data_IF_309136461049
#
_entry.id   IF_309136461049
#
_cell.length_a   1.000
_cell.length_b   1.000
_cell.length_c   1.000
_cell.angle_alpha   90.00
_cell.angle_beta   90.00
_cell.angle_gamma   90.00
#
_symmetry.space_group_name_H-M   'P 1'
#
loop_
_entity.id
_entity.type
_entity.pdbx_description
1 polymer ?
#
# COMPACT_ATOMS: atom_id res chain seq x y z
N UNK A 1 31.80 4.46 -1.56
CA UNK A 1 30.28 5.07 -1.03
C UNK A 1 29.26 4.71 -0.85
N UNK A 2 28.61 4.88 0.27
CA UNK A 2 27.39 4.34 0.74
C UNK A 2 26.07 4.75 -0.39
N UNK A 3 25.79 3.96 -0.70
CA UNK A 3 24.54 4.69 -2.03
C UNK A 3 22.96 4.48 -1.12
N UNK A 4 22.93 6.09 -0.94
CA UNK A 4 21.89 6.19 0.11
C UNK A 4 20.41 5.87 -0.50
N UNK A 5 20.21 6.23 -1.50
CA UNK A 5 19.18 5.90 -2.23
C UNK A 5 18.67 4.50 -1.44
N UNK A 6 19.39 3.54 -1.83
CA UNK A 6 19.93 1.94 -1.52
C UNK A 6 19.24 2.27 -0.38
N UNK A 7 19.44 2.75 0.64
CA UNK A 7 19.63 2.83 2.31
C UNK A 7 18.39 3.05 2.51
N UNK A 8 17.27 4.41 1.75
CA UNK A 8 16.63 5.01 1.89
C UNK A 8 15.28 3.93 1.99
N UNK A 9 15.65 3.16 0.67
CA UNK A 9 14.55 1.83 -0.17
C UNK A 9 14.58 1.20 1.57
N UNK A 10 15.97 0.61 1.85
CA UNK A 10 15.55 -0.53 2.57
C UNK A 10 14.92 0.19 4.03
N UNK A 11 15.41 1.13 5.00
CA UNK A 11 14.66 1.81 5.71
C UNK A 11 13.19 2.09 5.66
N UNK A 12 12.75 2.56 4.72
CA UNK A 12 11.53 2.62 4.39
C UNK A 12 10.66 1.38 4.33
N UNK A 13 11.18 0.38 3.54
CA UNK A 13 10.64 -1.16 3.72
C UNK A 13 10.51 -1.44 5.28
N UNK A 14 11.70 -1.70 5.89
CA UNK A 14 11.27 -2.52 7.02
C UNK A 14 10.87 -1.48 7.96
N UNK A 15 11.21 -0.20 8.13
CA UNK A 15 10.10 0.71 9.09
C UNK A 15 8.53 0.68 8.72
N UNK A 16 8.33 0.14 7.56
CA UNK A 16 6.93 0.35 7.13
C UNK A 16 6.58 -1.44 7.74
N UNK A 17 7.07 -2.38 7.62
CA UNK A 17 7.03 -3.66 8.12
C UNK A 17 6.75 -3.86 9.56
N UNK A 18 8.07 -3.56 9.87
CA UNK A 18 8.18 -2.89 11.51
C UNK A 18 7.04 -2.28 12.06
N UNK A 19 6.49 -1.25 11.93
CA UNK A 19 5.27 -0.63 12.34
C UNK A 19 3.93 -1.25 11.77
N UNK A 20 3.67 -1.85 10.80
CA UNK A 20 2.58 -3.01 10.86
C UNK A 20 2.35 -4.22 11.80
N UNK A 21 3.74 -4.57 12.19
CA UNK A 21 3.69 -5.96 12.72
C UNK A 21 3.93 -5.46 14.21
N UNK A 22 4.38 -4.13 14.41
CA UNK A 22 4.42 -3.48 15.88
C UNK A 22 2.97 -3.09 16.81
N UNK A 23 2.14 -2.53 15.52
CA UNK A 23 0.75 -1.99 16.08
C UNK A 23 -0.26 -3.10 16.07
N UNK A 24 -0.18 -4.13 14.98
CA UNK A 24 -0.66 -5.75 15.09
C UNK A 24 -0.39 -6.33 16.55
N UNK A 25 0.55 -6.25 16.99
CA UNK A 25 0.93 -6.93 18.04
C UNK A 25 0.39 -6.33 19.34
N UNK A 26 0.89 -5.26 19.30
CA UNK A 26 -0.13 -4.15 20.79
C UNK A 26 -1.91 -4.24 20.73
N UNK A 27 -2.49 -3.64 19.23
CA UNK A 27 -3.95 -3.77 19.07
C UNK A 27 -4.70 -5.29 19.34
N UNK A 28 -3.85 -6.51 18.92
CA UNK A 28 -4.61 -7.30 19.40
C UNK A 28 -4.13 -7.82 20.47
N UNK A 29 -3.27 -7.83 20.92
CA UNK A 29 -3.09 -8.26 22.41
C UNK A 29 -3.54 -7.48 23.92
N UNK A 30 -4.08 -6.14 23.31
CA UNK A 30 -5.07 -5.37 23.84
C UNK A 30 -6.35 -5.78 24.03
N UNK A 31 -6.69 -6.58 23.31
CA UNK A 31 -8.50 -6.60 22.56
C UNK A 31 -8.93 -5.63 22.16
N UNK A 32 -8.35 -4.61 21.72
CA UNK A 32 -9.15 -3.62 20.79
C UNK A 32 -9.38 -3.60 19.10
N UNK A 33 -9.06 -4.91 18.82
CA UNK A 33 -9.24 -5.22 17.55
C UNK A 33 -9.39 -7.09 17.18
N UNK A 34 -9.86 -7.36 16.29
CA UNK A 34 -10.35 -8.81 16.11
C UNK A 34 -8.84 -9.51 16.06
N UNK A 35 -8.77 -10.49 17.11
CA UNK A 35 -7.63 -11.22 17.27
C UNK A 35 -7.30 -11.99 15.94
N UNK A 36 -7.96 -12.52 15.21
CA UNK A 36 -7.90 -13.29 14.01
C UNK A 36 -7.71 -12.18 12.52
N UNK A 37 -6.35 -11.63 12.01
CA UNK A 37 -6.32 -10.76 10.73
C UNK A 37 -7.29 -9.59 10.68
N UNK A 38 -6.90 -8.69 12.05
CA UNK A 38 -7.93 -7.42 12.01
C UNK A 38 -7.80 -6.80 10.72
N UNK A 39 -8.68 -5.75 9.68
CA UNK A 39 -8.28 -4.94 9.00
C UNK A 39 -7.17 -3.91 9.77
N UNK A 40 -6.24 -3.66 8.72
CA UNK A 40 -5.17 -2.81 8.88
C UNK A 40 -5.28 -1.50 9.62
N UNK A 41 -6.78 -0.87 8.79
CA UNK A 41 -7.10 0.85 9.16
C UNK A 41 -7.90 0.61 10.59
N UNK A 42 -7.96 -0.66 11.43
CA UNK A 42 -8.97 -1.12 12.55
C UNK A 42 -7.78 -0.39 13.57
N UNK A 43 -6.49 -1.47 13.31
CA UNK A 43 -5.23 -1.12 14.06
C UNK A 43 -5.30 0.65 15.14
N UNK A 44 -5.10 1.31 14.15
CA UNK A 44 -5.29 2.65 15.38
C UNK A 44 -6.29 3.01 14.98
N UNK A 45 -7.36 2.74 16.06
CA UNK A 45 -8.51 3.72 16.30
C UNK A 45 -8.28 3.97 17.81
N UNK A 46 -7.03 3.65 19.05
CA UNK A 46 -6.88 4.14 20.05
C UNK A 46 -5.25 4.09 20.59
N UNK A 47 -4.52 4.94 21.17
CA UNK A 47 -3.51 4.99 21.72
C UNK A 47 -2.73 3.90 22.22
N UNK A 48 -1.41 3.25 22.40
CA UNK A 48 -0.24 3.86 21.91
C UNK A 48 -0.61 3.60 20.39
N UNK A 49 -1.27 2.73 19.71
CA UNK A 49 -1.19 2.22 17.99
C UNK A 49 -1.64 3.43 17.37
N UNK A 50 -2.32 4.80 17.34
CA UNK A 50 -2.26 5.76 16.29
C UNK A 50 -0.97 6.31 16.31
N UNK A 51 -0.30 6.55 17.66
CA UNK A 51 0.86 7.40 17.24
C UNK A 51 1.90 6.13 16.20
N UNK A 52 1.69 4.79 16.71
CA UNK A 52 2.94 4.56 16.48
C UNK A 52 2.63 3.91 14.71
N UNK A 53 1.19 4.10 14.52
CA UNK A 53 1.24 3.39 13.30
C UNK A 53 1.34 5.02 12.09
N UNK A 54 0.70 5.69 12.62
CA UNK A 54 0.50 6.93 12.38
C UNK A 54 2.34 7.51 11.65
N UNK A 55 2.92 7.78 12.61
CA UNK A 55 4.51 8.03 12.40
C UNK A 55 5.01 7.36 11.83
N UNK A 56 5.15 5.79 11.86
CA UNK A 56 5.74 5.01 11.09
C UNK A 56 5.98 4.73 9.74
N UNK A 57 4.23 4.62 9.49
CA UNK A 57 3.54 4.55 8.27
C UNK A 57 4.21 5.96 7.33
N UNK A 58 4.05 6.85 8.16
CA UNK A 58 4.01 8.28 7.45
C UNK A 58 5.39 8.46 6.93
N UNK A 59 6.80 8.42 8.07
CA UNK A 59 8.23 8.34 7.77
C UNK A 59 8.13 7.10 6.68
N UNK A 60 7.76 6.28 6.22
CA UNK A 60 8.33 4.79 5.20
C UNK A 60 7.78 5.64 4.47
N UNK A 61 6.35 5.84 4.43
CA UNK A 61 5.51 6.55 2.63
C UNK A 61 6.77 7.64 2.48
N UNK A 62 6.80 8.37 3.47
CA UNK A 62 7.74 9.98 3.03
C UNK A 62 8.85 9.65 2.26
N UNK A 63 9.54 8.39 2.73
CA UNK A 63 11.19 7.95 2.00
C UNK A 63 10.42 7.35 1.17
N UNK A 64 9.64 6.47 0.57
CA UNK A 64 8.86 6.24 -0.83
C UNK A 64 8.56 7.04 -1.40
N UNK A 65 8.20 8.44 -1.16
CA UNK A 65 7.76 9.44 -2.21
C UNK A 65 9.17 9.82 -2.55
N UNK A 66 10.56 9.82 -1.72
CA UNK A 66 11.35 10.47 -2.00
C UNK A 66 12.04 9.37 -3.04
N UNK A 67 12.48 8.00 -2.70
CA UNK A 67 12.20 6.75 -3.73
C UNK A 67 11.85 6.75 -5.11
N UNK A 68 10.85 7.19 -5.40
CA UNK A 68 10.22 7.66 -6.29
C UNK A 68 10.60 8.27 -7.52
N UNK A 69 11.49 9.74 -6.55
CA UNK A 69 11.64 10.57 -7.72
C UNK A 69 13.14 10.22 -8.29
N UNK A 70 13.80 9.08 -7.30
CA UNK A 70 15.07 8.54 -7.89
C UNK A 70 14.77 7.40 -8.75
N UNK A 71 13.88 6.58 -8.27
CA UNK A 71 13.61 5.74 -9.81
C UNK A 71 13.35 6.62 -10.95
N UNK A 72 12.30 7.49 -11.05
CA UNK A 72 12.09 8.23 -12.54
C UNK A 72 13.45 8.76 -13.12
N UNK A 73 14.42 9.34 -12.28
CA UNK A 73 15.84 9.57 -13.02
C UNK A 73 16.37 8.02 -13.18
N UNK A 74 16.31 7.09 -12.60
CA UNK A 74 16.97 6.11 -13.08
C UNK A 74 16.28 4.99 -14.04
N UNK A 75 15.21 5.38 -14.48
CA UNK A 75 14.08 4.70 -15.55
C UNK A 75 14.06 5.82 -16.84
N UNK A 76 14.85 7.03 -16.41
CA UNK A 76 15.08 7.77 -17.75
C UNK A 76 15.97 7.76 -18.59
N UNK A 77 17.24 6.83 -19.09
CA UNK A 77 18.12 6.26 -20.00
C UNK A 77 17.13 5.35 -20.29
N UNK A 78 16.91 4.02 -19.36
CA UNK A 78 15.48 2.83 -19.82
C UNK A 78 14.55 3.31 -20.88
N UNK A 79 14.09 4.63 -20.02
CA UNK A 79 12.58 4.88 -21.37
C UNK A 79 12.87 5.27 -22.57
N UNK A 80 14.30 6.44 -22.93
CA UNK A 80 14.88 6.84 -24.06
C UNK A 80 15.33 5.54 -24.65
N UNK A 81 15.63 4.62 -24.62
CA UNK A 81 16.25 3.70 -25.55
C UNK A 81 15.48 3.06 -26.37
N UNK A 82 13.41 3.03 -25.28
CA UNK A 82 12.30 2.16 -25.70
C UNK A 82 11.38 2.73 -26.24
N UNK A 83 11.55 4.38 -26.45
CA UNK A 83 11.36 5.77 -27.33
C UNK A 83 9.83 6.41 -26.07
N UNK A 84 9.07 6.74 -27.72
CA UNK A 84 8.05 8.19 -26.61
C UNK A 84 7.29 7.61 -25.51
N UNK A 85 6.52 6.19 -25.84
CA UNK A 85 5.69 5.69 -25.06
C UNK A 85 6.10 5.85 -24.02
N UNK A 86 7.51 4.85 -23.48
CA UNK A 86 8.05 4.89 -22.22
C UNK A 86 8.88 6.62 -21.44
N UNK A 87 8.59 7.32 -22.53
CA UNK A 87 9.66 8.13 -22.07
C UNK A 87 8.27 9.01 -21.41
N UNK A 88 7.07 9.22 -22.06
CA UNK A 88 5.92 10.21 -21.66
C UNK A 88 5.71 8.77 -19.92
N UNK A 89 5.41 7.66 -20.05
CA UNK A 89 5.12 6.81 -19.15
C UNK A 89 5.97 6.81 -18.10
N UNK A 90 6.99 7.63 -17.85
CA UNK A 90 8.06 7.54 -16.91
C UNK A 90 7.66 8.60 -16.48
N UNK A 91 7.47 9.71 -16.88
CA UNK A 91 6.92 10.91 -16.28
C UNK A 91 5.49 11.03 -15.73
N UNK A 92 4.42 10.22 -16.21
CA UNK A 92 3.45 10.00 -15.52
C UNK A 92 3.34 9.37 -14.53
N UNK A 93 3.66 8.17 -14.41
CA UNK A 93 3.95 7.45 -13.05
C UNK A 93 4.85 8.23 -12.38
N UNK A 94 5.81 8.75 -12.06
CA UNK A 94 6.47 9.97 -11.36
C UNK A 94 5.56 10.25 -10.31
N UNK A 95 4.90 11.31 -11.39
CA UNK A 95 3.18 12.04 -11.13
C UNK A 95 2.57 11.25 -10.06
N UNK A 96 1.93 10.06 -10.89
CA UNK A 96 1.16 9.19 -10.29
C UNK A 96 1.58 8.83 -8.93
N UNK A 97 2.84 7.78 -8.73
CA UNK A 97 3.62 7.38 -7.57
C UNK A 97 3.32 8.59 -6.82
N UNK A 98 3.65 10.23 -7.05
CA UNK A 98 3.80 11.04 -6.24
C UNK A 98 2.81 11.38 -5.15
N UNK A 99 1.76 11.19 -6.19
CA UNK A 99 0.45 11.52 -5.61
C UNK A 99 -0.24 10.37 -4.61
N UNK A 100 0.10 9.14 -5.16
CA UNK A 100 0.16 7.98 -4.22
C UNK A 100 0.45 8.14 -3.21
N UNK A 101 1.66 8.16 -2.87
CA UNK A 101 2.78 8.51 -1.66
C UNK A 101 2.05 9.13 -0.60
N UNK A 102 1.53 10.99 -1.25
CA UNK A 102 0.87 11.51 -0.47
C UNK A 102 -0.74 11.12 0.02
N UNK A 103 -1.32 10.62 -0.68
CA UNK A 103 -2.53 9.68 -0.40
C UNK A 103 -2.67 8.98 0.89
N UNK A 104 -1.24 7.93 1.12
CA UNK A 104 -1.11 7.41 1.81
C UNK A 104 -0.64 7.83 2.98
N UNK A 105 0.16 8.89 2.85
CA UNK A 105 0.61 9.72 3.80
C UNK A 105 -0.87 10.07 4.68
N UNK A 106 -1.89 10.61 4.12
CA UNK A 106 -2.58 10.86 4.66
C UNK A 106 -3.81 9.95 5.48
N UNK A 107 -3.75 8.96 4.47
CA UNK A 107 -4.33 8.09 4.76
C UNK A 107 -3.81 7.19 6.65
N UNK A 108 -2.83 6.90 6.64
CA UNK A 108 -2.12 6.73 7.74
C UNK A 108 -1.84 7.88 8.58
N UNK A 109 -1.91 9.27 8.32
CA UNK A 109 -2.60 10.44 9.58
C UNK A 109 -3.85 10.36 9.91
N UNK A 110 -4.93 9.93 9.12
CA UNK A 110 -6.07 10.29 9.02
C UNK A 110 -7.19 8.82 9.67
N UNK A 111 -6.88 8.72 10.76
CA UNK A 111 -7.57 7.19 10.87
C UNK A 111 -8.99 7.21 10.67
N UNK A 112 -9.42 5.64 10.20
CA UNK A 112 -10.92 5.64 9.57
C UNK A 112 -11.67 5.87 9.93
N UNK A 113 -11.77 5.80 11.99
CA UNK A 113 -12.62 5.66 12.96
C UNK A 113 -13.38 7.40 12.66
N UNK A 114 -12.63 8.24 12.72
CA UNK A 114 -12.59 9.71 12.77
C UNK A 114 -13.22 10.69 11.56
N UNK A 115 -12.30 10.39 10.27
CA UNK A 115 -12.11 10.37 8.93
C UNK A 115 -12.18 9.47 7.94
N UNK A 116 -13.97 8.62 7.91
CA UNK A 116 -13.77 7.61 7.19
C UNK A 116 -13.88 8.09 5.70
N UNK A 117 -14.29 9.24 5.06
CA UNK A 117 -14.40 9.32 3.75
C UNK A 117 -13.44 9.85 2.85
N UNK A 118 -12.05 10.46 3.84
CA UNK A 118 -10.94 10.82 3.68
C UNK A 118 -10.00 9.91 3.38
N UNK A 119 -9.95 8.88 5.27
CA UNK A 119 -9.24 7.54 4.57
C UNK A 119 -9.99 6.54 3.38
N UNK A 120 -10.92 6.77 3.26
CA UNK A 120 -11.28 5.67 2.14
C UNK A 120 -10.53 5.74 0.69
N UNK A 121 -10.81 8.07 1.03
CA UNK A 121 -10.53 7.95 -0.92
C UNK A 121 -9.05 7.92 -0.79
N UNK A 122 -8.21 8.07 0.12
CA UNK A 122 -6.76 8.24 0.13
C UNK A 122 -6.25 7.17 0.10
N UNK A 123 -6.60 5.88 0.85
CA UNK A 123 -6.39 4.54 0.32
C UNK A 123 -6.88 3.84 -0.69
N UNK A 124 -7.54 4.10 -1.27
CA UNK A 124 -8.11 3.67 -3.09
C UNK A 124 -7.20 4.27 -3.61
N UNK A 125 -6.36 5.80 -3.53
CA UNK A 125 -5.72 6.48 -4.57
C UNK A 125 -4.20 5.71 -4.26
N UNK A 126 -3.87 5.78 -2.86
CA UNK A 126 -2.94 5.01 -2.76
C UNK A 126 -2.41 3.57 -3.36
N UNK A 127 -3.18 2.31 -3.09
CA UNK A 127 -3.51 1.04 -3.82
C UNK A 127 -3.35 1.35 -5.40
N UNK A 128 -4.48 1.95 -5.74
CA UNK A 128 -4.46 2.25 -7.16
C UNK A 128 -3.12 2.73 -7.80
N UNK A 129 -2.44 3.67 -7.03
CA UNK A 129 -1.61 4.75 -7.82
C UNK A 129 -0.38 3.40 -8.05
N UNK A 130 -0.02 2.95 -6.78
CA UNK A 130 0.95 2.02 -6.91
C UNK A 130 0.47 0.72 -7.73
N UNK A 131 -0.38 0.17 -7.66
CA UNK A 131 -0.83 -0.73 -8.74
C UNK A 131 -0.46 -0.57 -10.18
N UNK A 132 -0.42 0.51 -10.40
CA UNK A 132 -1.12 1.16 -11.83
C UNK A 132 0.87 1.34 -12.17
N UNK A 133 1.60 2.21 -11.16
CA UNK A 133 2.94 2.41 -11.26
C UNK A 133 3.85 1.00 -11.31
N UNK A 134 3.43 0.37 -10.41
CA UNK A 134 4.43 -1.30 -10.56
C UNK A 134 4.11 -1.74 -11.35
N UNK A 135 3.18 -1.74 -12.44
CA UNK A 135 2.42 -2.61 -13.14
C UNK A 135 3.30 -1.86 -14.90
N UNK A 136 3.13 -0.82 -14.55
CA UNK A 136 4.38 0.08 -15.88
C UNK A 136 5.97 -0.59 -15.73
N UNK A 137 6.40 -0.14 -14.32
CA UNK A 137 8.13 -0.16 -13.99
C UNK A 137 8.17 -1.54 -14.63
N UNK A 138 7.19 -2.32 -13.87
CA UNK A 138 7.76 -3.65 -14.33
C UNK A 138 7.73 -4.42 -15.98
N UNK A 139 6.92 -3.53 -16.92
CA UNK A 139 6.79 -3.43 -18.03
C UNK A 139 8.09 -3.17 -18.49
N UNK A 140 8.76 -1.75 -18.23
CA UNK A 140 9.59 -1.17 -18.98
C UNK A 140 11.23 -1.94 -17.90
N UNK A 141 11.24 -2.32 -17.02
CA UNK A 141 12.54 -3.15 -16.91
C UNK A 141 12.22 -3.94 -17.62
N UNK A 142 11.42 -5.29 -17.43
CA UNK A 142 11.33 -6.28 -18.18
C UNK A 142 11.80 -6.00 -19.79
N UNK A 143 11.50 -5.10 -20.44
CA UNK A 143 11.85 -4.50 -21.93
C UNK A 143 13.15 -4.23 -21.81
N UNK A 144 13.70 -3.74 -20.99
CA UNK A 144 14.85 -3.48 -21.17
C UNK A 144 15.99 -4.67 -19.90
N UNK A 145 15.67 -5.69 -20.40
CA UNK A 145 16.76 -7.14 -19.96
C UNK A 145 16.70 -7.39 -18.28
N UNK A 146 15.54 -5.90 -17.77
CA UNK A 146 15.57 -6.42 -16.30
C UNK A 146 14.43 -7.19 -15.07
N UNK A 147 13.76 -8.30 -16.10
CA UNK A 147 13.21 -9.34 -15.50
C UNK A 147 13.35 -9.59 -13.98
N UNK A 148 12.20 -9.27 -13.59
CA UNK A 148 12.22 -9.79 -11.99
C UNK A 148 10.87 -10.87 -11.84
N UNK A 149 10.98 -12.82 -11.57
CA UNK A 149 9.81 -13.23 -11.20
C UNK A 149 9.21 -12.90 -10.26
N UNK A 150 9.76 -12.72 -9.32
CA UNK A 150 9.55 -11.64 -8.04
C UNK A 150 8.75 -10.88 -7.81
N UNK A 151 9.19 -9.57 -8.87
CA UNK A 151 8.45 -8.25 -8.74
C UNK A 151 7.11 -8.70 -9.75
N UNK A 152 7.20 -9.71 -10.77
CA UNK A 152 5.97 -10.42 -11.64
C UNK A 152 4.95 -10.68 -10.72
N UNK A 153 5.28 -11.69 -9.90
CA UNK A 153 4.29 -12.29 -9.10
C UNK A 153 3.47 -11.28 -7.58
N UNK A 154 4.56 -10.48 -6.60
CA UNK A 154 4.35 -9.29 -5.81
C UNK A 154 3.16 -8.90 -7.01
N UNK A 155 3.59 -8.37 -8.15
CA UNK A 155 2.35 -7.17 -9.02
C UNK A 155 1.01 -7.97 -9.04
N UNK A 156 1.17 -9.04 -9.65
CA UNK A 156 -0.25 -10.21 -10.00
C UNK A 156 -0.93 -10.54 -8.59
N UNK A 157 0.05 -10.70 -7.43
CA UNK A 157 -0.53 -10.52 -6.07
C UNK A 157 -1.63 -9.45 -5.61
N UNK A 158 -0.77 -8.66 -5.51
CA UNK A 158 -1.42 -7.07 -5.29
C UNK A 158 -2.83 -6.84 -6.15
N UNK A 159 -2.86 -6.85 -7.09
CA UNK A 159 -3.63 -6.62 -8.43
C UNK A 159 -5.25 -7.87 -8.25
N UNK A 160 -4.68 -9.05 -8.00
CA UNK A 160 -5.68 -10.23 -7.46
C UNK A 160 -6.53 -9.40 -5.93
N UNK A 161 -5.49 -9.61 -5.11
CA UNK A 161 -5.77 -9.24 -3.92
C UNK A 161 -6.77 -8.21 -3.74
N UNK A 162 -6.11 -6.34 -4.65
CA UNK A 162 -7.33 -5.51 -5.08
C UNK A 162 -8.07 -5.78 -5.38
N UNK A 163 -8.54 -6.59 -6.45
CA UNK A 163 -9.72 -6.67 -7.37
C UNK A 163 -10.73 -8.17 -5.99
N UNK A 164 -10.61 -8.84 -5.42
CA UNK A 164 -10.91 -9.32 -4.51
C UNK A 164 -11.07 -8.82 -3.28
N UNK A 165 -10.49 -8.34 -2.73
CA UNK A 165 -11.17 -6.83 -1.74
C UNK A 165 -12.22 -6.14 -2.06
N UNK A 166 -12.55 -5.28 -3.53
CA UNK A 166 -13.43 -5.13 -3.76
C UNK A 166 -14.65 -5.51 -3.51
N UNK A 167 -14.96 -7.10 -4.25
CA UNK A 167 -15.27 -7.53 -4.23
C UNK A 167 -16.48 -8.48 -2.79
N UNK A 168 -14.79 -8.51 -1.57
CA UNK A 168 -15.20 -9.16 -0.69
C UNK A 168 -16.50 -7.82 0.16
N UNK A 169 -15.49 -6.86 -0.20
CA UNK A 169 -16.28 -5.31 0.42
C UNK A 169 -17.88 -4.89 0.22
N UNK A 170 -18.03 -5.65 -1.14
CA UNK A 170 -19.45 -5.48 -1.66
C UNK A 170 -20.18 -6.75 -1.00
N UNK A 171 -19.71 -8.05 -1.12
CA UNK A 171 -20.37 -9.28 -0.39
C UNK A 171 -20.55 -8.71 1.25
N UNK A 172 -19.78 -8.76 2.02
CA UNK A 172 -20.03 -8.33 3.56
C UNK A 172 -20.97 -6.95 3.34
N UNK A 173 -21.42 -6.01 2.70
CA UNK A 173 -22.14 -4.97 2.36
C UNK A 173 -23.61 -5.39 2.27
N UNK A 174 -23.91 -6.49 0.99
CA UNK A 174 -24.76 -7.08 0.73
C UNK A 174 -25.36 -8.27 2.25
N UNK A 175 -24.42 -8.56 2.58
CA UNK A 175 -24.77 -9.68 4.11
C UNK A 175 -25.33 -8.96 5.29
N UNK A 176 -24.88 -7.53 5.05
CA UNK A 176 -25.15 -6.75 5.84
C UNK A 176 -26.87 -5.21 5.42
N UNK A 177 -27.83 -6.07 4.19
CA UNK A 177 -28.94 -5.24 4.01
C UNK A 177 -29.57 -5.43 4.38
N UNK A 178 -29.63 -6.33 5.49
CA UNK A 178 -31.15 -6.82 6.44
C UNK A 178 -31.21 -5.84 7.44
N UNK A 179 -30.11 -4.84 7.25
CA UNK A 179 -30.13 -3.60 8.71
C UNK A 179 -29.98 -2.69 7.99
N UNK A 180 -30.15 -2.17 6.38
CA UNK A 180 -30.47 -0.98 5.71
C UNK A 180 -29.68 0.57 6.53
N UNK A 181 -29.16 0.80 5.90
CA UNK A 181 -28.16 2.13 5.77
C UNK A 181 -27.15 2.11 4.54
N UNK A 182 -27.39 2.35 3.15
CA UNK A 182 -26.35 2.91 2.27
C UNK A 182 -25.45 1.66 1.68
N UNK A 183 -25.20 1.56 0.58
CA UNK A 183 -24.16 0.82 0.12
C UNK A 183 -22.97 1.18 0.37
N UNK A 184 -22.53 2.39 1.33
CA UNK A 184 -21.12 2.03 1.92
C UNK A 184 -21.20 1.92 3.49
N UNK A 185 -22.02 1.43 4.11
CA UNK A 185 -22.15 1.20 5.07
C UNK A 185 -21.44 1.32 6.27
N UNK A 186 -20.27 0.02 5.45
CA UNK A 186 -18.71 0.35 6.82
C UNK A 186 -17.73 1.31 6.31
N UNK A 187 -18.27 2.66 5.64
CA UNK A 187 -17.38 3.83 5.60
C UNK A 187 -17.78 4.49 6.67
N UNK A 188 -19.31 4.57 6.84
CA UNK A 188 -19.81 5.27 7.84
C UNK A 188 -19.95 4.59 9.31
N UNK A 189 -19.62 3.12 9.21
CA UNK A 189 -19.54 2.92 10.33
C UNK A 189 -18.11 1.57 10.62
N UNK A 190 -17.25 2.12 11.05
CA UNK A 190 -15.81 1.26 10.24
C UNK A 190 -16.15 -0.01 11.71
N UNK A 191 -16.14 -1.20 11.29
CA UNK A 191 -16.01 -2.35 12.05
C UNK A 191 -14.97 -2.27 13.79
N UNK A 192 -15.62 -2.49 14.75
CA UNK A 192 -14.81 -2.67 16.05
C UNK A 192 -14.24 -4.16 16.65
N UNK A 193 -13.82 -3.94 17.69
CA UNK A 193 -13.67 -5.54 18.07
C UNK A 193 -14.95 -6.35 18.59
N UNK A 194 -16.14 -5.65 19.08
CA UNK A 194 -17.37 -6.49 19.38
C UNK A 194 -18.20 -6.66 17.65
N UNK A 195 -18.08 -6.04 16.64
CA UNK A 195 -18.53 -6.21 15.68
C UNK A 195 -18.43 -7.62 15.23
N UNK A 196 -19.52 -8.42 14.87
CA UNK A 196 -19.72 -9.77 14.21
C UNK A 196 -19.14 -9.68 13.32
N UNK A 197 -18.02 -10.39 12.68
CA UNK A 197 -17.20 -10.28 11.50
C UNK A 197 -17.87 -11.22 10.52
N UNK A 198 -18.14 -11.08 9.71
CA UNK A 198 -18.68 -11.69 7.77
C UNK A 198 -17.78 -12.61 8.04
N UNK A 199 -17.89 -13.82 7.55
CA UNK A 199 -16.14 -14.32 6.18
C UNK A 199 -16.12 -13.43 5.46
N UNK A 200 -17.08 -12.63 5.04
CA UNK A 200 -16.33 -11.54 3.39
C UNK A 200 -15.54 -10.31 4.50
N UNK A 201 -15.81 -9.70 6.01
CA UNK A 201 -14.93 -8.97 6.05
C UNK A 201 -13.84 -9.44 6.12
N UNK A 202 -13.45 -11.20 6.94
CA UNK A 202 -12.11 -11.64 7.06
C UNK A 202 -11.79 -11.62 5.97
N UNK A 203 -12.09 -11.89 4.92
CA UNK A 203 -11.44 -11.81 3.86
C UNK A 203 -11.06 -10.73 3.03
N UNK A 204 -11.75 -9.60 3.41
CA UNK A 204 -11.24 -8.51 3.18
C UNK A 204 -9.94 -7.92 3.86
N UNK A 205 -10.13 -8.29 4.98
CA UNK A 205 -9.03 -7.88 5.79
C UNK A 205 -7.79 -8.81 5.33
N UNK A 206 -7.63 -9.55 4.94
CA UNK A 206 -6.45 -10.58 4.58
C UNK A 206 -5.95 -10.20 2.95
N UNK A 207 -6.98 -9.90 1.79
CA UNK A 207 -6.95 -9.02 1.10
C UNK A 207 -6.01 -7.84 1.18
N UNK A 208 -6.50 -7.01 2.37
CA UNK A 208 -5.78 -5.62 2.50
C UNK A 208 -4.12 -6.27 2.76
N UNK A 209 -4.20 -6.81 3.73
CA UNK A 209 -2.65 -7.35 4.47
C UNK A 209 -1.74 -7.75 3.05
N UNK A 210 -2.67 -8.78 2.80
CA UNK A 210 -1.96 -9.25 1.40
C UNK A 210 -1.17 -8.10 -0.01
N UNK A 211 -2.43 -7.54 -0.09
CA UNK A 211 -2.15 -6.14 -0.64
C UNK A 211 -1.05 -5.16 -0.42
N UNK A 212 -1.00 -4.79 0.91
CA UNK A 212 -0.09 -4.38 1.36
C UNK A 212 1.30 -5.23 1.45
N UNK A 213 1.43 -6.27 1.79
CA UNK A 213 2.91 -7.54 2.00
C UNK A 213 3.63 -6.97 0.38
N UNK A 214 2.25 -7.75 -0.64
CA UNK A 214 2.96 -7.24 -2.14
C UNK A 214 3.42 -5.72 -2.76
N UNK A 215 3.12 -5.20 -2.07
CA UNK A 215 3.41 -3.94 -1.93
C UNK A 215 5.38 -3.54 -1.60
N UNK A 216 5.33 -3.84 -0.79
CA UNK A 216 6.67 -4.01 0.10
C UNK A 216 7.51 -5.19 -0.58
N UNK A 217 7.19 -6.31 -0.95
CA UNK A 217 7.70 -7.72 -2.01
C UNK A 217 8.27 -6.58 -3.36
N UNK A 218 6.93 -6.09 -3.97
CA UNK A 218 7.65 -5.46 -5.22
C UNK A 218 8.75 -4.49 -5.22
N UNK A 219 8.62 -3.21 -4.24
CA UNK A 219 9.40 -2.49 -4.24
C UNK A 219 10.95 -3.12 -3.28
N UNK A 220 10.94 -3.91 -2.60
CA UNK A 220 11.94 -4.70 -2.04
C UNK A 220 12.85 -5.09 -3.36
N UNK A 221 12.06 -5.70 -4.59
CA UNK A 221 12.95 -5.80 -6.17
C UNK A 221 13.85 -4.79 -6.38
N UNK A 222 13.75 -3.72 -6.21
CA UNK A 222 14.57 -2.33 -6.74
C UNK A 222 15.69 -2.14 -5.68
N UNK A 223 15.82 -3.00 -5.42
CA UNK A 223 16.78 -3.31 -4.32
C UNK A 223 18.81 -3.16 -4.92
N UNK A 224 18.57 -3.86 -5.51
CA UNK A 224 20.20 -4.46 -6.86
C UNK A 224 19.97 -3.33 -7.72
N UNK A 225 18.71 -2.95 -8.43
CA UNK A 225 18.82 -1.72 -9.25
C UNK A 225 19.48 -0.57 -8.92
N UNK A 226 18.95 -0.04 -7.94
CA UNK A 226 19.19 1.14 -7.13
C UNK A 226 20.96 0.97 -6.76
N UNK A 227 20.77 -0.29 -6.13
CA UNK A 227 22.32 -0.18 -5.48
C UNK A 227 23.63 0.15 -6.68
N UNK A 228 23.73 -0.92 -7.60
CA UNK A 228 24.10 -1.16 -9.44
C UNK A 228 23.94 0.51 -9.94
N UNK A 229 22.76 1.42 -10.16
CA UNK A 229 23.26 2.45 -10.57
C UNK A 229 24.34 3.10 -10.02
N UNK A 230 24.72 4.25 -10.75
CA UNK A 230 25.30 5.15 -10.71
C UNK A 230 25.03 6.53 -10.77
N UNK A 231 24.49 7.24 -9.40
CA UNK A 231 23.89 7.50 -9.32
C UNK A 231 24.55 9.10 -8.54
#
# INVERSE_FOLDING_TARGET
MKNSAKLLLEFSIILGILTLITTYIVSTTSGRVAPFIPIISEMPFSEPEESIFSTGLGISLFGTLLIVQVIYRLFKPLAEELGEFYIKGNERIRIISTIGSICGIITVSFNWKEFPVLHGVTAFTLFTTYLISATFSYNLMKKSGLDNKIRRYAITAGWFFYVMMAIFSVLDNLEMLDEKDAFFHRMDNPPDVNTERSIYLNLTALCEWSMVFSFYISLSTYRDFIKNAQI
#
